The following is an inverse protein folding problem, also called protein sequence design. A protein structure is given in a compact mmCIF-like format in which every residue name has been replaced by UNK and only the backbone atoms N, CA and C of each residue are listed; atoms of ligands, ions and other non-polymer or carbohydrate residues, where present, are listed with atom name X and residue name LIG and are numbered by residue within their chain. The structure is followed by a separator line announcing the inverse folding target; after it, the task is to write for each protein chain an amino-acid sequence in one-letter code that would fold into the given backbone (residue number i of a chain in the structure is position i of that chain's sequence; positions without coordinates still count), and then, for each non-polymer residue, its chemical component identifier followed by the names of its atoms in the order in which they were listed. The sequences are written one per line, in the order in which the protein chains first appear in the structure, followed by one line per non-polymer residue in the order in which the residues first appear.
data_IF_290175949774
#
_entry.id   IF_290175949774
#
_cell.length_a   1.000
_cell.length_b   1.000
_cell.length_c   1.000
_cell.angle_alpha   90.00
_cell.angle_beta   90.00
_cell.angle_gamma   90.00
#
_symmetry.space_group_name_H-M   'P 1'
#
loop_
_entity.id
_entity.type
_entity.pdbx_description
1 polymer ?
#
# COMPACT_ATOMS: atom_id res chain seq x y z
N UNK A 1 -1.33 -6.80 20.89
CA UNK A 1 -2.44 -7.44 19.68
C UNK A 1 -1.85 -8.00 18.94
N UNK A 2 -1.89 -8.75 18.01
CA UNK A 2 -1.63 -9.67 16.97
C UNK A 2 -1.47 -8.40 15.49
N UNK A 3 -0.57 -7.95 15.18
CA UNK A 3 -0.44 -7.47 13.85
C UNK A 3 0.60 -7.94 12.61
N UNK A 4 -0.61 -7.91 11.45
CA UNK A 4 -0.14 -8.77 10.27
C UNK A 4 0.05 -7.50 9.12
N UNK A 5 1.37 -6.67 8.47
CA UNK A 5 1.40 -6.04 8.10
C UNK A 5 1.94 -6.72 6.25
N UNK A 6 1.42 -6.44 5.50
CA UNK A 6 1.84 -6.61 4.22
C UNK A 6 2.43 -5.72 3.16
N UNK A 7 3.48 -6.08 2.45
CA UNK A 7 4.62 -5.46 1.89
C UNK A 7 5.03 -4.41 2.57
N UNK A 8 5.53 -3.94 2.05
CA UNK A 8 6.56 -2.29 2.25
C UNK A 8 7.33 -1.99 1.44
N UNK A 9 6.54 -0.43 1.43
CA UNK A 9 6.96 0.74 0.83
C UNK A 9 8.02 1.92 1.55
N UNK A 10 9.57 1.88 0.87
CA UNK A 10 10.34 2.46 1.49
C UNK A 10 10.69 2.88 3.31
N UNK A 11 10.74 1.52 3.60
CA UNK A 11 10.62 1.55 4.75
C UNK A 11 9.25 1.71 5.68
N UNK A 12 8.20 1.87 5.16
CA UNK A 12 7.25 2.62 5.66
C UNK A 12 6.35 1.47 7.16
N UNK A 13 6.37 0.00 6.08
CA UNK A 13 5.97 -0.78 7.49
C UNK A 13 7.20 -1.84 8.18
N UNK A 14 8.18 -1.49 7.85
CA UNK A 14 9.38 -1.76 8.64
C UNK A 14 9.59 -0.91 9.75
N UNK A 15 9.67 0.25 9.41
CA UNK A 15 8.68 1.65 10.85
C UNK A 15 8.34 1.07 12.01
N UNK A 16 6.40 1.05 11.08
CA UNK A 16 5.83 1.02 11.81
C UNK A 16 6.15 -0.50 12.60
N UNK A 17 6.88 -1.67 12.08
CA UNK A 17 6.91 -2.64 12.98
C UNK A 17 7.70 -2.32 14.53
N UNK A 18 8.76 -1.70 14.21
CA UNK A 18 9.91 -1.48 15.12
C UNK A 18 8.78 -0.55 16.16
N UNK A 19 8.40 0.35 15.88
CA UNK A 19 7.58 0.86 16.93
C UNK A 19 6.65 0.06 17.28
N UNK A 20 5.82 -0.71 16.87
CA UNK A 20 4.64 -1.78 17.61
C UNK A 20 5.28 -2.62 18.24
N UNK A 21 6.64 -3.04 17.88
CA UNK A 21 7.09 -4.54 18.85
C UNK A 21 8.19 -3.28 19.96
N UNK A 22 8.41 -2.77 19.87
CA UNK A 22 8.86 -1.65 21.31
C UNK A 22 7.44 -1.23 21.87
N UNK A 23 6.32 -1.02 21.59
CA UNK A 23 5.12 -1.13 22.16
C UNK A 23 4.92 -2.27 23.11
N UNK A 24 5.24 -3.41 22.83
CA UNK A 24 4.87 -4.88 22.89
C UNK A 24 3.74 -5.26 22.85
N UNK A 25 3.94 -5.36 21.33
CA UNK A 25 2.92 -5.90 20.12
C UNK A 25 3.65 -7.10 18.95
N UNK A 26 2.85 -8.05 18.88
CA UNK A 26 3.17 -8.94 17.91
C UNK A 26 2.59 -8.76 16.90
N UNK A 27 4.22 -8.44 16.24
CA UNK A 27 3.95 -8.01 14.84
C UNK A 27 4.88 -8.91 13.47
N UNK A 28 4.23 -9.61 12.60
CA UNK A 28 4.83 -9.99 11.56
C UNK A 28 4.78 -8.99 10.38
N UNK A 29 5.98 -8.81 9.56
CA UNK A 29 5.67 -8.20 8.71
C UNK A 29 6.03 -9.19 7.41
N UNK A 30 5.15 -9.10 6.14
CA UNK A 30 5.17 -10.30 5.06
C UNK A 30 5.66 -9.45 3.96
N UNK A 31 6.21 -9.86 2.85
CA UNK A 31 6.79 -8.94 1.89
C UNK A 31 7.57 -9.54 1.09
N UNK A 32 7.76 -8.91 -0.25
CA UNK A 32 8.65 -9.09 -1.49
C UNK A 32 10.23 -8.74 -1.21
N UNK A 33 10.78 -8.09 -0.25
CA UNK A 33 11.76 -7.26 0.39
C UNK A 33 12.03 -6.21 -0.64
N UNK A 34 11.50 -5.43 -1.32
CA UNK A 34 11.74 -4.50 -2.43
C UNK A 34 12.85 -4.82 -2.59
N UNK A 35 13.25 -5.15 -3.98
CA UNK A 35 14.35 -5.49 -5.00
C UNK A 35 15.32 -4.28 -4.62
N UNK A 36 15.59 -3.13 -4.02
CA UNK A 36 16.24 -2.08 -4.08
C UNK A 36 16.63 -1.63 -2.82
N UNK A 37 15.90 -2.38 -2.05
CA UNK A 37 16.60 -2.20 -0.02
C UNK A 37 16.58 -3.29 0.88
N UNK A 38 16.47 -4.41 -0.28
CA UNK A 38 16.88 -5.28 0.93
C UNK A 38 15.72 -5.73 1.94
N UNK A 39 14.80 -5.26 1.96
CA UNK A 39 14.07 -4.99 3.75
C UNK A 39 13.72 -6.10 4.20
N UNK A 40 13.78 -5.90 5.51
CA UNK A 40 13.42 -6.98 6.42
C UNK A 40 12.06 -7.30 6.78
N UNK A 41 11.66 -8.77 6.73
CA UNK A 41 10.34 -9.33 6.53
C UNK A 41 10.98 -10.92 7.32
N UNK A 42 9.58 -11.64 8.01
CA UNK A 42 9.03 -12.25 8.80
C UNK A 42 8.70 -13.55 7.77
N UNK A 43 7.87 -12.88 6.85
CA UNK A 43 7.97 -13.93 5.39
C UNK A 43 7.78 -13.59 4.64
N UNK A 44 8.91 -13.87 3.76
CA UNK A 44 9.24 -13.96 2.03
C UNK A 44 8.13 -14.72 1.25
N UNK A 45 7.66 -13.13 0.19
CA UNK A 45 6.49 -14.15 -0.49
C UNK A 45 6.95 -13.43 -1.71
N UNK A 46 8.50 -13.51 -2.16
CA UNK A 46 9.02 -13.08 -3.46
C UNK A 46 8.75 -13.94 -4.42
N UNK A 47 8.19 -13.17 -5.24
CA UNK A 47 8.14 -13.60 -6.87
C UNK A 47 9.35 -14.18 -7.27
N UNK A 48 9.62 -15.37 -7.63
CA UNK A 48 10.75 -15.99 -8.84
C UNK A 48 10.68 -15.47 -9.86
N UNK A 49 11.60 -15.97 -10.75
CA UNK A 49 11.51 -15.95 -12.28
C UNK A 49 11.49 -16.79 -12.82
N UNK A 50 11.21 -16.75 -14.15
CA UNK A 50 10.94 -18.05 -15.38
C UNK A 50 9.71 -18.32 -15.38
N UNK A 51 9.30 -19.12 -16.67
CA UNK A 51 8.10 -19.42 -17.29
C UNK A 51 6.84 -19.79 -16.17
N UNK A 52 7.39 -20.40 -15.05
CA UNK A 52 6.47 -21.00 -14.06
C UNK A 52 6.45 -20.51 -12.81
N UNK A 53 7.00 -18.95 -12.97
CA UNK A 53 7.47 -17.88 -11.51
C UNK A 53 5.70 -17.56 -11.27
N UNK A 54 4.51 -17.60 -11.69
CA UNK A 54 3.34 -17.35 -11.97
C UNK A 54 2.39 -18.13 -10.33
N UNK A 55 2.86 -19.20 -11.42
CA UNK A 55 1.92 -20.24 -10.58
C UNK A 55 2.48 -20.91 -9.53
N UNK A 56 4.33 -20.92 -9.42
CA UNK A 56 5.01 -20.79 -8.33
C UNK A 56 4.78 -20.03 -7.08
N UNK A 57 4.57 -18.85 -7.55
CA UNK A 57 4.06 -17.40 -6.47
C UNK A 57 2.57 -18.12 -5.98
N UNK A 58 1.80 -18.36 -6.56
CA UNK A 58 0.25 -18.92 -6.57
C UNK A 58 0.37 -20.02 -5.63
N UNK A 59 0.93 -21.22 -5.77
CA UNK A 59 0.87 -22.07 -4.93
C UNK A 59 1.69 -21.77 -3.16
N UNK A 60 2.74 -21.06 -3.79
CA UNK A 60 3.41 -20.28 -2.33
C UNK A 60 2.53 -19.64 -1.29
N UNK A 61 1.87 -18.67 -1.91
CA UNK A 61 0.78 -17.79 -1.10
C UNK A 61 -0.52 -18.97 -0.71
N UNK A 62 -0.81 -19.05 -1.59
CA UNK A 62 -1.63 -20.53 -0.69
C UNK A 62 -1.41 -21.02 0.14
N UNK A 63 -0.31 -22.28 0.07
CA UNK A 63 0.29 -22.32 1.72
C UNK A 63 0.18 -21.74 2.51
N UNK A 64 0.81 -20.37 2.33
CA UNK A 64 0.61 -19.33 3.41
C UNK A 64 -0.28 -18.84 4.27
N UNK A 65 -1.53 -19.62 3.76
CA UNK A 65 -2.45 -18.50 4.45
C UNK A 65 -2.84 -19.06 5.42
N UNK A 66 -2.96 -20.16 5.95
CA UNK A 66 -3.12 -20.74 7.36
C UNK A 66 -1.85 -19.59 8.44
N UNK A 67 -0.75 -18.78 7.89
CA UNK A 67 -0.34 -18.15 8.79
C UNK A 67 -0.82 -16.89 8.58
N UNK A 68 -1.76 -16.41 8.02
CA UNK A 68 -2.33 -14.83 7.78
C UNK A 68 -3.33 -14.96 8.32
N UNK A 69 -3.80 -15.91 9.35
CA UNK A 69 -5.27 -15.73 10.17
C UNK A 69 -4.61 -15.42 11.75
N UNK A 70 -5.95 -14.90 12.07
CA UNK A 70 -6.29 -14.70 13.44
C UNK A 70 -5.36 -13.29 14.06
N UNK A 71 -5.08 -12.57 13.41
CA UNK A 71 -4.70 -11.23 13.76
C UNK A 71 -5.46 -10.47 14.10
N UNK A 72 -5.43 -9.42 14.96
CA UNK A 72 -6.55 -8.22 14.86
C UNK A 72 -6.33 -7.74 14.53
N UNK A 73 -5.27 -7.04 13.84
CA UNK A 73 -4.87 -5.80 12.55
C UNK A 73 -4.28 -6.55 11.52
N UNK A 74 -4.73 -6.50 10.27
CA UNK A 74 -3.95 -6.78 9.00
C UNK A 74 -4.05 -5.54 8.19
N UNK A 75 -3.11 -4.86 8.11
CA UNK A 75 -2.63 -3.74 6.95
C UNK A 75 -1.76 -3.84 6.01
N UNK A 76 -2.71 -3.67 5.12
CA UNK A 76 -2.06 -4.34 3.21
C UNK A 76 -1.11 -2.67 3.23
N UNK A 77 -0.13 -2.64 2.89
CA UNK A 77 0.64 -1.30 2.37
C UNK A 77 -0.12 -0.46 1.17
N UNK A 78 -1.29 -1.43 -0.04
CA UNK A 78 -1.68 -0.90 -0.86
C UNK A 78 -2.72 -1.87 -1.15
N UNK A 79 -3.51 -1.56 -1.53
CA UNK A 79 -4.95 -2.81 -1.85
C UNK A 79 -4.46 -4.11 -2.84
N UNK A 80 -3.22 -3.95 -3.84
CA UNK A 80 -2.60 -4.30 -5.21
C UNK A 80 -1.70 -4.59 -4.39
N UNK A 81 -1.68 -6.06 -3.25
CA UNK A 81 -0.27 -6.31 -2.36
C UNK A 81 0.53 -7.86 -2.59
N UNK A 82 -0.40 -8.72 -3.20
CA UNK A 82 -0.25 -9.95 -3.47
C UNK A 82 1.06 -10.19 -5.07
N UNK A 83 1.08 -9.48 -5.96
CA UNK A 83 1.98 -9.56 -6.64
C UNK A 83 1.17 -10.46 -7.62
N UNK A 84 -0.15 -11.13 -7.36
CA UNK A 84 -1.37 -11.71 -9.01
C UNK A 84 -1.37 -10.71 -9.28
N UNK A 85 -2.04 -11.22 -10.50
CA UNK A 85 -2.84 -10.56 -11.69
C UNK A 85 -4.32 -10.30 -11.00
N UNK A 86 -5.06 -8.78 -10.53
CA UNK A 86 -6.46 -8.61 -10.12
C UNK A 86 -7.21 -9.73 -9.56
N UNK A 87 -7.73 -10.12 -10.76
CA UNK A 87 -8.64 -11.66 -10.70
C UNK A 87 -8.16 -12.51 -9.89
N UNK A 88 -7.36 -12.57 -9.60
CA UNK A 88 -6.83 -13.71 -8.67
C UNK A 88 -6.45 -13.23 -7.32
N UNK A 89 -6.21 -12.24 -7.16
CA UNK A 89 -6.15 -11.09 -5.52
C UNK A 89 -7.58 -11.15 -4.73
N UNK A 90 -8.36 -11.23 -5.00
CA UNK A 90 -10.12 -11.39 -4.57
C UNK A 90 -9.88 -11.98 -3.60
N UNK A 91 -9.66 -14.01 -3.62
CA UNK A 91 -9.60 -14.82 -2.75
C UNK A 91 -8.83 -14.54 -1.75
N UNK A 92 -7.71 -14.03 -1.76
CA UNK A 92 -6.54 -13.73 -0.88
C UNK A 92 -7.24 -12.44 0.12
N UNK A 93 -7.30 -11.70 -0.57
CA UNK A 93 -8.23 -10.48 0.29
C UNK A 93 -9.49 -11.13 0.83
N UNK A 94 -10.16 -11.56 0.53
CA UNK A 94 -11.55 -11.99 1.16
C UNK A 94 -10.68 -12.91 2.45
N UNK A 95 -10.33 -14.16 2.28
CA UNK A 95 -9.61 -14.92 2.96
C UNK A 95 -8.77 -14.32 4.34
N UNK A 96 -8.26 -13.05 3.94
CA UNK A 96 -7.93 -11.95 5.28
C UNK A 96 -8.94 -11.16 5.96
N UNK A 97 -10.23 -11.19 5.04
CA UNK A 97 -10.78 -10.31 5.64
C UNK A 97 -11.98 -11.12 6.24
N UNK A 98 -11.84 -12.65 5.94
CA UNK A 98 -12.72 -13.69 6.81
C UNK A 98 -12.15 -14.10 8.18
N UNK A 99 -10.75 -13.81 8.05
CA UNK A 99 -9.94 -14.98 9.45
C UNK A 99 -9.46 -14.31 10.04
N UNK A 100 -9.58 -12.52 10.54
CA UNK A 100 -9.00 -11.39 10.66
C UNK A 100 -10.16 -10.41 11.50
N UNK A 101 -9.61 -9.51 12.87
CA UNK A 101 -10.70 -9.04 13.18
C UNK A 101 -10.70 -7.45 11.94
N UNK A 102 -9.59 -6.89 11.74
CA UNK A 102 -9.83 -5.85 11.05
C UNK A 102 -9.06 -5.73 9.75
N UNK A 103 -9.45 -5.04 8.78
CA UNK A 103 -8.74 -4.99 7.41
C UNK A 103 -8.42 -3.79 7.43
N UNK A 104 -7.29 -3.20 7.77
CA UNK A 104 -6.60 -1.97 7.12
C UNK A 104 -6.05 -1.64 5.25
N UNK A 105 -6.50 -0.73 5.03
CA UNK A 105 -6.16 -0.90 3.52
C UNK A 105 -4.94 0.46 3.71
N UNK A 106 -3.63 1.09 3.21
CA UNK A 106 -2.97 1.97 3.22
C UNK A 106 -3.36 2.67 2.05
N UNK A 107 -3.54 3.54 2.08
CA UNK A 107 -3.35 4.68 0.70
C UNK A 107 -2.27 5.27 0.90
N UNK A 108 -1.13 4.55 0.12
CA UNK A 108 0.60 4.88 0.09
C UNK A 108 0.71 4.59 -1.34
N UNK A 109 0.23 4.29 -2.32
CA UNK A 109 0.83 4.43 -3.77
C UNK A 109 -0.72 4.63 -4.64
N UNK A 110 -0.43 4.33 -5.39
CA UNK A 110 -0.83 4.89 -6.86
C UNK A 110 -2.30 3.51 -7.24
N UNK A 111 -3.45 4.25 -6.75
CA UNK A 111 -4.96 2.97 -7.10
C UNK A 111 -5.50 3.81 -8.08
N UNK A 112 -7.02 2.81 -8.05
CA UNK A 112 -8.09 3.90 -8.75
C UNK A 112 -8.68 5.28 -8.16
N UNK A 113 -8.69 5.02 -6.88
CA UNK A 113 -8.97 6.53 -6.07
C UNK A 113 -7.99 8.10 -6.70
N UNK A 114 -6.82 7.92 -6.64
CA UNK A 114 -5.64 8.23 -6.82
C UNK A 114 -5.74 8.28 -8.02
N UNK A 115 -6.32 7.95 -9.48
CA UNK A 115 -6.28 8.56 -10.52
C UNK A 115 -7.14 9.07 -11.07
N UNK A 116 -8.76 8.49 -10.70
CA UNK A 116 -9.81 9.41 -10.80
C UNK A 116 -9.92 10.93 -10.23
N UNK A 117 -9.39 11.17 -8.97
CA UNK A 117 -9.06 12.34 -8.37
C UNK A 117 -8.28 12.97 -9.63
N UNK A 118 -7.15 12.43 -10.02
CA UNK A 118 -6.13 13.69 -10.58
C UNK A 118 -6.99 14.16 -11.88
N UNK A 119 -7.72 13.01 -12.81
CA UNK A 119 -8.32 13.24 -13.81
C UNK A 119 -9.83 13.85 -13.96
N UNK A 120 -10.59 13.33 -12.92
CA UNK A 120 -12.05 13.78 -13.27
C UNK A 120 -12.20 15.01 -12.34
N UNK A 121 -11.75 14.93 -11.45
CA UNK A 121 -11.51 16.17 -9.99
C UNK A 121 -10.56 17.03 -9.98
N UNK A 122 -9.48 16.92 -10.53
CA UNK A 122 -8.21 18.19 -10.87
C UNK A 122 -7.51 18.55 -9.25
N UNK A 123 -7.87 17.47 -8.47
CA UNK A 123 -7.58 17.90 -6.97
C UNK A 123 -6.25 18.57 -7.08
N UNK A 124 -4.89 18.55 -8.14
CA UNK A 124 -3.87 19.00 -7.99
C UNK A 124 -3.88 19.88 -9.30
N UNK A 125 -3.43 21.26 -9.04
CA UNK A 125 -3.21 22.13 -10.34
C UNK A 125 -1.52 21.45 -11.42
N UNK A 126 -0.96 20.68 -10.50
CA UNK A 126 0.14 20.56 -11.06
C UNK A 126 0.66 18.90 -10.29
N UNK A 127 0.33 17.93 -11.50
CA UNK A 127 0.29 16.69 -10.59
C UNK A 127 0.84 15.55 -12.03
N UNK A 128 0.25 14.33 -12.04
CA UNK A 128 0.50 13.45 -12.93
C UNK A 128 -0.52 13.26 -13.93
N UNK A 129 -1.40 13.94 -14.12
CA UNK A 129 -2.93 14.42 -14.95
C UNK A 129 -2.73 15.72 -15.58
N UNK A 130 -2.30 16.37 -14.93
CA UNK A 130 -2.30 18.09 -15.50
C UNK A 130 -1.23 18.82 -15.39
N UNK A 131 -0.88 19.96 -15.94
CA UNK A 131 -0.22 21.06 -15.51
C UNK A 131 -0.90 22.73 -15.85
N UNK A 132 -0.91 22.60 -14.57
CA UNK A 132 -2.44 23.77 -14.69
C UNK A 132 -3.28 23.40 -15.28
N UNK A 133 -3.94 23.67 -16.19
CA UNK A 133 -5.59 23.73 -16.83
C UNK A 133 -5.29 22.49 -17.97
N UNK A 134 -4.39 22.34 -18.37
CA UNK A 134 -4.01 21.68 -19.33
C UNK A 134 -3.49 20.32 -19.12
N UNK A 135 -4.14 19.39 -19.85
CA UNK A 135 -4.30 17.75 -19.85
C UNK A 135 -2.74 17.23 -20.20
N UNK A 136 -2.37 16.22 -19.18
CA UNK A 136 -1.35 15.78 -20.32
C UNK A 136 -1.53 14.38 -21.00
N UNK A 137 -0.59 14.38 -21.58
CA UNK A 137 -0.89 13.46 -22.60
C UNK A 137 0.18 12.32 -23.37
N UNK A 138 1.12 12.82 -22.39
CA UNK A 138 2.35 11.49 -22.28
C UNK A 138 2.12 10.37 -21.48
N UNK A 139 3.36 9.69 -21.94
CA UNK A 139 3.00 8.24 -22.21
C UNK A 139 3.15 7.93 -20.47
N UNK A 140 3.96 9.25 -19.17
CA UNK A 140 3.33 8.32 -17.84
C UNK A 140 1.73 8.18 -17.56
N UNK A 141 1.35 9.42 -17.57
CA UNK A 141 -0.35 9.93 -17.58
C UNK A 141 -1.13 8.75 -18.18
N UNK A 142 -0.78 8.20 -19.56
CA UNK A 142 -1.82 7.17 -20.17
C UNK A 142 -1.26 5.62 -19.12
N UNK A 143 -0.08 5.58 -19.21
CA UNK A 143 -0.15 4.56 -18.21
C UNK A 143 -0.53 4.49 -16.65
N UNK A 144 -0.94 5.33 -16.34
CA UNK A 144 -1.83 4.84 -15.05
C UNK A 144 -3.44 4.71 -15.16
N UNK A 145 -3.81 5.88 -16.67
CA UNK A 145 -5.04 5.67 -17.15
C UNK A 145 -5.43 4.19 -17.40
N UNK A 146 -4.40 3.82 -18.40
CA UNK A 146 -4.40 1.92 -19.02
C UNK A 146 -4.25 1.15 -18.01
N UNK A 147 -3.52 1.31 -16.51
CA UNK A 147 -3.44 0.50 -15.87
C UNK A 147 -4.84 0.32 -14.73
N UNK A 148 -5.66 1.82 -14.53
CA UNK A 148 -6.63 1.89 -13.75
C UNK A 148 -8.27 1.63 -13.88
N UNK A 149 -8.14 2.76 -15.18
CA UNK A 149 -9.43 3.09 -15.56
C UNK A 149 -10.10 1.96 -16.47
N UNK A 150 -11.20 1.33 -16.23
CA UNK A 150 -11.94 0.52 -16.90
C UNK A 150 -11.42 -0.83 -16.87
N UNK A 151 -10.53 -1.26 -15.87
CA UNK A 151 -9.43 -2.48 -15.77
C UNK A 151 -10.30 -3.43 -15.00
N UNK A 152 -10.24 -4.86 -14.89
CA UNK A 152 -10.21 -5.06 -13.63
C UNK A 152 -9.03 -5.30 -12.52
N UNK A 153 -8.15 -4.36 -11.99
CA UNK A 153 -7.24 -3.75 -11.26
C UNK A 153 -7.77 -3.08 -10.62
N UNK A 154 -8.68 -1.84 -11.65
CA UNK A 154 -9.12 -0.57 -11.04
C UNK A 154 -10.63 -1.25 -10.03
N UNK A 155 -11.00 -2.10 -10.83
CA UNK A 155 -12.08 -2.82 -9.75
C UNK A 155 -11.70 -3.54 -8.87
N UNK A 156 -10.87 -4.07 -8.39
CA UNK A 156 -10.45 -4.95 -7.39
C UNK A 156 -9.39 -4.04 -6.41
N UNK A 157 -9.30 -2.77 -6.50
CA UNK A 157 -8.67 -1.86 -6.12
C UNK A 157 -9.47 -0.94 -5.00
N UNK A 158 -10.82 -0.51 -6.05
CA UNK A 158 -12.31 0.17 -5.73
C UNK A 158 -12.50 -1.12 -4.12
N UNK A 159 -13.00 -2.23 -4.71
CA UNK A 159 -13.53 -3.33 -4.25
C UNK A 159 -12.43 -3.35 -2.61
N UNK A 160 -11.62 -3.10 -2.82
CA UNK A 160 -10.65 -3.68 -1.22
C UNK A 160 -10.51 -1.80 -0.21
N UNK A 161 -10.77 -0.99 -1.21
CA UNK A 161 -10.86 0.44 -0.43
C UNK A 161 -11.82 0.56 -0.06
N UNK A 162 -13.13 0.23 -0.48
CA UNK A 162 -14.53 -0.29 0.07
C UNK A 162 -14.63 -0.88 1.18
N UNK A 163 -14.00 -2.40 1.14
CA UNK A 163 -14.58 -2.84 2.47
C UNK A 163 -13.64 -2.77 3.34
N UNK A 164 -12.66 -2.27 3.21
CA UNK A 164 -11.51 -2.07 4.35
C UNK A 164 -12.18 -0.90 5.25
N UNK A 165 -11.83 -1.96 6.71
CA UNK A 165 -12.32 -0.79 7.82
C UNK A 165 -11.52 0.42 8.22
N UNK A 166 -10.30 0.65 7.92
CA UNK A 166 -9.54 2.29 7.54
C UNK A 166 -9.22 2.44 6.59
N UNK A 167 -8.84 3.46 6.53
CA UNK A 167 -7.30 4.07 5.39
C UNK A 167 -6.42 4.47 5.79
N UNK A 168 -5.37 4.71 6.27
CA UNK A 168 -4.24 5.49 6.77
C UNK A 168 -3.92 6.27 5.43
N UNK A 169 -3.50 7.63 5.03
CA UNK A 169 -2.77 7.69 4.06
C UNK A 169 -1.49 8.89 4.85
N UNK A 170 -0.30 8.50 3.96
CA UNK A 170 0.64 9.08 4.94
C UNK A 170 1.27 10.64 4.09
N UNK A 171 0.77 10.71 3.22
CA UNK A 171 0.84 12.11 2.45
C UNK A 171 -0.30 12.93 2.39
N UNK A 172 -0.23 14.09 2.31
CA UNK A 172 -0.94 15.38 2.02
C UNK A 172 -2.27 15.14 0.88
N UNK A 173 -1.22 15.05 -0.37
CA UNK A 173 -1.92 14.46 -1.52
C UNK A 173 -2.72 13.08 -1.60
N UNK A 174 -2.14 12.38 -0.92
CA UNK A 174 -3.35 10.99 -0.67
C UNK A 174 -4.37 11.29 0.23
N UNK A 175 -4.73 12.03 1.30
CA UNK A 175 -5.51 12.91 2.25
C UNK A 175 -6.59 13.35 1.41
N UNK A 176 -5.91 14.26 0.64
CA UNK A 176 -6.90 14.55 -0.10
C UNK A 176 -7.53 14.28 -1.38
N UNK A 177 -7.03 13.02 -1.70
CA UNK A 177 -7.94 12.08 -2.68
C UNK A 177 -8.70 11.49 -1.75
N UNK A 178 -8.26 10.39 -0.90
CA UNK A 178 -9.43 9.59 -0.14
C UNK A 178 -10.06 10.09 0.55
N UNK A 179 -9.98 11.08 1.22
CA UNK A 179 -10.98 11.87 1.94
C UNK A 179 -12.23 12.52 1.53
N UNK A 180 -12.19 12.55 -0.10
CA UNK A 180 -13.51 12.77 -1.18
C UNK A 180 -14.32 11.87 -0.63
N UNK A 181 -13.94 10.44 -0.89
CA UNK A 181 -14.96 9.36 -1.11
C UNK A 181 -15.08 8.53 0.30
N UNK A 182 -13.97 8.73 1.41
CA UNK A 182 -14.23 7.99 2.77
C UNK A 182 -13.91 8.89 4.11
N UNK A 183 -14.37 9.82 4.17
CA UNK A 183 -14.22 11.34 4.80
C UNK A 183 -14.39 10.46 6.04
N UNK A 184 -15.08 9.51 6.24
CA UNK A 184 -14.95 8.89 7.37
C UNK A 184 -13.88 7.77 7.94
N UNK A 185 -13.63 7.14 7.36
CA UNK A 185 -12.41 5.98 7.19
C UNK A 185 -10.77 6.71 7.34
N UNK A 186 -10.90 7.78 6.41
CA UNK A 186 -9.76 8.08 5.96
C UNK A 186 -8.84 8.75 6.81
N UNK A 187 -7.95 8.63 7.31
CA UNK A 187 -6.80 9.25 8.60
C UNK A 187 -5.67 10.18 8.21
N UNK A 188 -5.19 11.08 8.03
CA UNK A 188 -4.21 11.55 7.60
C UNK A 188 -3.16 10.87 8.88
N UNK A 189 -2.08 9.96 8.64
CA UNK A 189 -0.60 9.73 9.80
C UNK A 189 0.52 9.98 8.97
N UNK A 190 1.10 10.69 9.48
CA UNK A 190 2.33 10.99 8.92
C UNK A 190 3.60 9.91 8.58
N UNK A 191 4.56 10.42 7.95
CA UNK A 191 5.46 8.93 7.58
C UNK A 191 6.24 8.89 9.47
N UNK A 192 6.72 7.27 9.50
CA UNK A 192 7.51 7.19 10.63
C UNK A 192 8.77 7.46 10.57
N UNK A 193 9.39 8.21 11.04
CA UNK A 193 11.23 8.73 10.99
C UNK A 193 11.92 8.22 12.28
N UNK A 194 13.03 7.48 12.03
CA UNK A 194 13.80 7.33 13.22
C UNK A 194 14.39 8.43 13.84
N UNK A 195 14.25 9.22 15.35
CA UNK A 195 14.68 9.80 15.60
C UNK A 195 16.40 9.89 16.07
N UNK A 196 16.82 8.92 16.56
CA UNK A 196 18.08 8.60 16.89
C UNK A 196 19.41 8.51 16.39
N UNK A 197 19.18 8.88 14.97
CA UNK A 197 20.10 9.21 14.13
C UNK A 197 19.85 10.75 13.61
N UNK A 198 19.60 11.19 14.05
CA UNK A 198 19.23 12.47 13.64
C UNK A 198 19.97 13.56 14.62
N UNK A 199 21.44 13.63 14.38
CA UNK A 199 22.23 14.58 14.76
C UNK A 199 22.14 15.56 13.76
N UNK A 200 21.80 16.84 13.96
CA UNK A 200 22.27 18.07 12.97
C UNK A 200 23.56 17.74 12.45
N UNK A 201 23.73 17.41 11.08
CA UNK A 201 25.13 17.39 10.63
C UNK A 201 26.26 18.69 10.42
N UNK A 202 24.84 19.31 9.85
CA UNK A 202 25.79 21.32 9.66
C UNK A 202 24.39 22.04 10.62
N UNK A 203 24.47 22.83 11.35
CA UNK A 203 24.05 24.34 11.91
C UNK A 203 24.12 25.20 10.69
N UNK A 204 22.86 25.16 10.35
CA UNK A 204 22.67 26.79 9.55
C UNK A 204 23.16 27.66 9.64
N UNK A 205 24.51 27.99 9.23
CA UNK A 205 25.01 29.49 9.69
C UNK A 205 24.33 31.05 9.53
N UNK A 206 23.33 30.61 8.28
CA UNK A 206 22.89 31.66 8.67
C UNK A 206 23.56 32.69 6.93
N UNK A 207 24.34 31.89 5.74
CA UNK A 207 24.65 32.51 4.62
C UNK A 207 24.53 32.01 3.69
#
# INVERSE_FOLDING_TARGET
MRILLFEDYSRLHTLIAKGLRELGHEVTLVGNGNMFHGLQRDIDIRRGSGPLAGIRHLIRLTSLLTRFRGYDIVQLINPDCFGLKAEREYPFYRFLRRHNRKVVAGAFGCDWYWVDNGLHHKTFRYGDFYIGDTMRTDAAAQTFIDEYCDTPKGDYTRYVMEDADWIPTCLYEYQACYGRYFPVKTQFIPLPIETECSQPVHAFDGK
#
